data_IF_214925512285
#
_entry.id   IF_214925512285
#
_cell.length_a   1.000
_cell.length_b   1.000
_cell.length_c   1.000
_cell.angle_alpha   90.00
_cell.angle_beta   90.00
_cell.angle_gamma   90.00
#
_symmetry.space_group_name_H-M   'P 1'
#
loop_
_entity.id
_entity.type
_entity.pdbx_description
1 polymer ?
#
# COMPACT_ATOMS: atom_id res chain seq x y z
N UNK A 1 32.59 -21.90 12.25
CA UNK A 1 31.72 -22.13 11.73
C UNK A 1 30.06 -21.88 11.80
N UNK A 2 29.42 -21.01 11.10
CA UNK A 2 28.24 -20.62 11.55
C UNK A 2 27.54 -21.58 10.65
N UNK A 3 26.37 -22.60 11.44
CA UNK A 3 25.16 -22.97 10.95
C UNK A 3 24.29 -22.56 10.14
N UNK A 4 24.01 -22.28 8.78
CA UNK A 4 23.02 -21.67 8.40
C UNK A 4 21.73 -22.43 8.63
N UNK A 5 20.67 -21.90 8.88
CA UNK A 5 19.36 -22.84 9.34
C UNK A 5 18.52 -22.40 8.60
N UNK A 6 18.05 -22.98 7.19
CA UNK A 6 17.18 -22.90 6.53
C UNK A 6 15.79 -23.29 6.83
N UNK A 7 14.91 -22.28 7.17
CA UNK A 7 13.15 -22.22 7.50
C UNK A 7 12.56 -23.19 6.56
N UNK A 8 12.33 -23.83 5.93
CA UNK A 8 11.15 -24.07 4.57
C UNK A 8 10.08 -23.88 5.26
N UNK A 9 9.32 -22.57 4.89
CA UNK A 9 8.42 -22.20 5.33
C UNK A 9 7.39 -22.22 4.15
N UNK A 10 6.84 -23.69 3.71
CA UNK A 10 6.32 -23.63 2.24
C UNK A 10 4.80 -22.20 2.64
N UNK A 11 4.64 -21.77 1.32
CA UNK A 11 3.83 -20.68 1.74
C UNK A 11 2.47 -21.86 1.86
N UNK A 12 1.49 -21.75 2.26
CA UNK A 12 0.13 -22.17 2.51
C UNK A 12 -0.40 -22.07 1.43
N UNK A 13 -0.56 -22.51 0.93
CA UNK A 13 -1.94 -22.55 -0.51
C UNK A 13 -2.86 -22.75 -0.14
N UNK A 14 -3.06 -23.22 0.51
CA UNK A 14 -4.74 -23.70 0.95
C UNK A 14 -5.64 -23.02 1.74
N UNK A 15 -4.89 -21.51 2.57
CA UNK A 15 -5.09 -20.71 2.30
C UNK A 15 -6.00 -19.71 1.95
N UNK A 16 -7.27 -19.68 1.64
CA UNK A 16 -7.82 -18.77 0.68
C UNK A 16 -7.33 -17.56 0.83
N UNK A 17 -6.64 -17.01 -0.34
CA UNK A 17 -6.73 -15.48 -0.90
C UNK A 17 -7.17 -14.63 -0.68
N UNK A 18 -7.75 -14.07 0.89
CA UNK A 18 -8.86 -13.42 0.73
C UNK A 18 -9.29 -12.74 -0.32
N UNK A 19 -10.53 -12.93 -0.73
CA UNK A 19 -11.14 -11.91 -1.66
C UNK A 19 -10.88 -10.14 -1.27
N UNK A 20 -10.04 -9.58 -2.19
CA UNK A 20 -9.86 -8.14 -1.91
C UNK A 20 -10.74 -7.58 -1.83
N UNK A 21 -11.80 -7.55 -0.92
CA UNK A 21 -12.88 -6.87 -0.65
C UNK A 21 -13.19 -5.62 -0.95
N UNK A 22 -14.08 -5.16 -2.09
CA UNK A 22 -13.88 -3.74 -2.49
C UNK A 22 -14.74 -3.28 -1.24
N UNK A 23 -14.18 -3.07 -0.17
CA UNK A 23 -14.66 -2.84 1.43
C UNK A 23 -15.30 -1.43 1.43
N UNK A 24 -16.23 -0.63 0.86
CA UNK A 24 -16.75 0.65 0.94
C UNK A 24 -15.89 1.42 1.32
N UNK A 25 -15.21 1.01 2.85
CA UNK A 25 -14.42 1.76 3.60
C UNK A 25 -12.90 2.03 2.81
N UNK A 26 -12.53 1.02 2.34
CA UNK A 26 -11.49 0.86 1.43
C UNK A 26 -11.22 1.37 0.76
N UNK A 27 -12.50 1.92 0.01
CA UNK A 27 -12.29 2.40 -1.00
C UNK A 27 -12.02 4.32 -0.98
N UNK A 28 -13.19 4.82 0.25
CA UNK A 28 -13.41 6.16 1.25
C UNK A 28 -12.34 6.61 1.20
N UNK A 29 -11.34 5.04 1.89
CA UNK A 29 -9.93 5.53 2.86
C UNK A 29 -9.02 5.83 1.48
N UNK A 30 -9.00 5.40 0.35
CA UNK A 30 -7.92 5.48 -0.79
C UNK A 30 -8.52 6.85 -1.38
N UNK A 31 -9.77 7.32 -1.31
CA UNK A 31 -10.14 8.68 -1.99
C UNK A 31 -10.03 9.94 -1.35
N UNK A 32 -9.61 9.65 0.08
CA UNK A 32 -9.73 10.80 1.34
C UNK A 32 -8.25 10.81 0.88
N UNK A 33 -7.32 9.83 1.10
CA UNK A 33 -5.89 10.04 1.53
C UNK A 33 -5.47 10.68 -0.23
N UNK A 34 -6.23 10.51 -1.39
CA UNK A 34 -5.78 11.47 -2.76
C UNK A 34 -5.99 12.36 -2.55
N UNK A 35 -7.36 12.79 -1.81
CA UNK A 35 -7.89 14.27 -1.89
C UNK A 35 -7.02 15.21 -0.64
N UNK A 36 -6.59 14.56 0.45
CA UNK A 36 -5.67 15.58 1.14
C UNK A 36 -4.10 15.38 0.19
N UNK A 37 -3.41 14.91 -0.18
CA UNK A 37 -2.11 15.14 -1.11
C UNK A 37 -2.58 16.03 -2.04
N UNK A 38 -4.11 15.85 -2.85
CA UNK A 38 -3.77 17.44 -3.90
C UNK A 38 -3.90 18.64 -2.57
N UNK A 39 -5.18 18.59 -1.37
CA UNK A 39 -4.91 20.01 -0.91
C UNK A 39 -3.20 20.56 -0.66
N UNK A 40 -2.67 19.26 0.29
CA UNK A 40 -0.88 19.77 0.52
C UNK A 40 -0.88 20.36 -0.49
N UNK A 41 -0.87 19.50 -2.01
CA UNK A 41 0.03 20.14 -3.01
C UNK A 41 -0.77 21.66 -3.31
N UNK A 42 -1.94 22.25 -3.28
CA UNK A 42 -2.13 23.50 -3.54
C UNK A 42 -2.09 24.44 -2.91
N UNK A 43 -1.80 23.72 -1.46
CA UNK A 43 -1.39 25.17 0.04
C UNK A 43 -0.12 25.58 -0.40
N UNK A 44 0.90 24.44 -0.82
CA UNK A 44 2.25 24.73 -1.04
C UNK A 44 3.61 23.60 -1.01
N UNK A 45 3.24 22.97 -2.09
CA UNK A 45 3.89 21.70 -2.31
C UNK A 45 5.04 21.45 -2.28
N UNK A 46 5.65 22.59 -2.30
CA UNK A 46 7.06 22.35 -1.69
C UNK A 46 7.48 22.25 -0.27
N UNK A 47 6.76 23.26 0.86
CA UNK A 47 6.55 23.21 1.88
C UNK A 47 5.98 21.65 2.36
N UNK A 48 4.98 21.03 1.74
CA UNK A 48 4.37 19.90 2.30
C UNK A 48 4.88 18.75 1.57
N UNK A 49 6.39 18.80 0.41
CA UNK A 49 6.92 17.82 0.14
C UNK A 49 6.56 16.07 1.09
N UNK A 50 7.57 16.84 2.06
CA UNK A 50 7.48 15.27 2.95
C UNK A 50 6.39 15.29 3.17
N UNK A 51 5.28 15.72 3.77
CA UNK A 51 3.57 14.97 4.19
C UNK A 51 3.42 14.42 3.07
N UNK A 52 3.64 14.91 1.89
CA UNK A 52 2.75 14.32 0.53
C UNK A 52 3.84 12.79 0.09
N UNK A 53 5.21 13.28 0.59
CA UNK A 53 6.00 11.85 0.64
C UNK A 53 5.55 10.75 1.27
N UNK A 54 4.97 10.98 2.59
CA UNK A 54 5.04 9.99 3.55
C UNK A 54 3.57 9.23 3.11
N UNK A 55 2.88 9.79 2.77
CA UNK A 55 1.12 9.96 2.79
C UNK A 55 1.17 8.92 1.11
N UNK A 56 2.31 9.19 0.02
CA UNK A 56 2.31 8.58 -0.91
C UNK A 56 2.97 7.03 -0.91
N UNK A 57 3.86 7.18 0.46
CA UNK A 57 4.52 6.20 0.93
C UNK A 57 3.46 5.15 1.55
N UNK A 58 3.08 5.74 2.42
CA UNK A 58 1.35 4.83 3.23
C UNK A 58 0.53 4.19 1.65
N UNK A 59 0.17 5.19 1.06
CA UNK A 59 -0.78 4.89 -0.16
C UNK A 59 -0.28 3.95 -0.83
N UNK A 60 1.04 3.81 -1.25
CA UNK A 60 1.53 2.31 -2.68
C UNK A 60 1.82 1.21 -1.12
N UNK A 61 2.21 1.49 -0.28
CA UNK A 61 2.36 0.31 0.53
C UNK A 61 0.79 -0.46 1.38
N UNK A 62 0.25 0.36 1.67
CA UNK A 62 -1.59 -0.21 2.19
C UNK A 62 -2.58 -0.22 0.95
N UNK A 63 -2.44 0.39 0.02
CA UNK A 63 -3.49 0.06 -1.43
C UNK A 63 -2.69 -0.78 -2.57
N UNK A 64 -1.87 -1.56 -2.41
CA UNK A 64 -1.62 -2.34 -3.71
C UNK A 64 -2.30 -2.06 -4.86
N UNK A 65 -2.02 -1.60 -6.29
CA UNK A 65 -2.01 -1.67 -7.00
C UNK A 65 -2.26 -3.19 -7.23
N UNK A 66 -2.79 -4.05 -7.68
CA UNK A 66 -3.09 -5.58 -7.96
C UNK A 66 -1.19 -6.10 -8.24
N UNK A 67 -1.15 -7.21 -7.48
CA UNK A 67 0.33 -8.06 -7.71
C UNK A 67 0.04 -8.42 -9.52
N UNK A 68 -1.03 -7.99 -10.18
CA UNK A 68 -1.06 -8.74 -11.79
C UNK A 68 -0.70 -7.35 -12.82
N UNK A 69 1.08 -7.88 -12.90
CA UNK A 69 1.06 -6.86 -14.20
C UNK A 69 -0.03 -7.64 -15.30
N UNK A 70 -0.42 -6.51 -15.96
CA UNK A 70 -1.51 -6.68 -17.01
C UNK A 70 -0.82 -7.98 -17.75
N UNK A 71 -1.73 -9.33 -18.11
CA UNK A 71 -1.39 -9.98 -19.08
C UNK A 71 -1.90 -9.68 -20.16
#
# INVERSE_FOLDING_TARGET
>A
MAKVFTIPVLPDLSRPRKPRSSDVRYIEGQRLIVEAMRYLAQDGGEQNRAAIELLSEHFRTRFRMSDRPLQ
#
